data_IF_143481277759
#
_entry.id   IF_143481277759
#
_cell.length_a   1.000
_cell.length_b   1.000
_cell.length_c   1.000
_cell.angle_alpha   90.00
_cell.angle_beta   90.00
_cell.angle_gamma   90.00
#
_symmetry.space_group_name_H-M   'P 1'
#
loop_
_entity.id
_entity.type
_entity.pdbx_description
1 polymer ?
#
# COMPACT_ATOMS: atom_id res chain seq x y z
N UNK A 1 12.68 -7.91 23.86
CA UNK A 1 14.03 -6.93 22.78
C UNK A 1 13.78 -8.08 21.52
N UNK A 2 12.29 -7.28 20.24
CA UNK A 2 12.22 -7.68 19.04
C UNK A 2 13.32 -6.72 18.47
N UNK A 3 13.88 -7.93 17.62
CA UNK A 3 14.87 -7.41 16.24
C UNK A 3 14.38 -6.51 15.55
N UNK A 4 12.65 -5.95 15.26
CA UNK A 4 12.23 -5.36 13.99
C UNK A 4 12.18 -4.03 14.36
N UNK A 5 12.68 -3.43 15.58
CA UNK A 5 12.20 -2.02 15.63
C UNK A 5 13.41 -1.25 15.07
N UNK A 6 15.08 -1.93 15.13
CA UNK A 6 16.35 -1.21 14.25
C UNK A 6 15.94 -0.86 12.46
N UNK A 7 14.87 -1.37 12.28
CA UNK A 7 15.20 -1.29 10.18
C UNK A 7 14.16 -0.04 10.07
N UNK A 8 13.30 0.24 11.01
CA UNK A 8 12.28 1.76 10.59
C UNK A 8 12.91 2.76 11.27
N UNK A 9 13.32 2.75 11.91
CA UNK A 9 14.17 4.02 12.35
C UNK A 9 15.36 4.47 11.54
N UNK A 10 16.09 3.43 10.88
CA UNK A 10 17.15 3.65 10.08
C UNK A 10 16.27 4.41 9.19
N UNK A 11 15.20 3.95 8.38
CA UNK A 11 14.49 4.85 7.02
C UNK A 11 13.91 5.68 7.39
N UNK A 12 13.28 5.76 8.73
CA UNK A 12 13.01 7.17 8.76
C UNK A 12 14.16 8.23 9.40
N UNK A 13 15.23 7.96 9.15
CA UNK A 13 16.39 9.24 9.58
C UNK A 13 16.86 9.30 8.32
N UNK A 14 16.80 8.33 7.31
CA UNK A 14 17.58 8.62 5.63
C UNK A 14 16.28 9.78 5.20
N UNK A 15 15.08 9.36 5.52
CA UNK A 15 13.90 10.27 5.13
C UNK A 15 14.01 11.74 5.29
N UNK A 16 14.23 11.70 6.51
CA UNK A 16 14.31 12.99 7.48
C UNK A 16 15.91 13.59 6.97
N UNK A 17 16.71 13.33 7.20
CA UNK A 17 17.89 13.72 6.29
C UNK A 17 17.92 13.94 4.93
N UNK A 18 17.72 13.36 4.19
CA UNK A 18 16.92 13.58 2.71
C UNK A 18 15.95 14.56 2.58
N UNK A 19 14.91 15.11 3.26
CA UNK A 19 14.54 16.04 2.94
C UNK A 19 15.48 17.54 3.42
N UNK A 20 15.90 16.82 4.95
CA UNK A 20 16.23 18.46 5.23
C UNK A 20 17.69 19.24 4.29
N UNK A 21 18.40 17.59 3.81
CA UNK A 21 19.46 18.32 2.65
C UNK A 21 18.48 19.09 1.30
N UNK A 22 17.26 18.92 1.35
CA UNK A 22 16.61 19.49 0.18
C UNK A 22 16.33 20.49 0.07
N UNK A 23 15.69 20.75 1.70
CA UNK A 23 15.11 22.31 2.05
C UNK A 23 16.60 23.35 2.04
N UNK A 24 17.83 22.60 2.44
CA UNK A 24 19.23 23.00 2.46
C UNK A 24 19.76 23.35 1.34
N UNK A 25 19.09 22.90 -0.07
CA UNK A 25 19.38 23.41 -1.30
C UNK A 25 18.33 24.10 -2.02
N UNK A 26 17.24 24.49 -1.17
CA UNK A 26 16.20 25.25 -1.50
C UNK A 26 17.04 26.83 -0.95
N UNK A 27 17.24 26.75 0.52
CA UNK A 27 17.78 27.56 0.84
C UNK A 27 18.67 28.53 0.50
N UNK A 28 19.86 27.68 -0.23
CA UNK A 28 20.73 28.46 -0.69
C UNK A 28 20.69 28.95 -2.36
N UNK A 29 19.68 28.65 -2.98
CA UNK A 29 19.18 29.42 -4.38
C UNK A 29 19.30 30.70 -4.01
N UNK A 30 20.13 31.75 -4.82
CA UNK A 30 19.90 32.30 -5.27
C UNK A 30 18.50 33.08 -5.31
N UNK A 31 18.34 34.57 -4.35
CA UNK A 31 16.59 34.70 -4.88
C UNK A 31 16.63 36.03 -5.95
N UNK A 32 17.79 36.92 -5.72
CA UNK A 32 17.69 38.28 -6.71
C UNK A 32 18.39 37.83 -7.84
N UNK A 33 19.66 36.96 -8.18
CA UNK A 33 19.96 36.73 -9.79
C UNK A 33 20.06 35.40 -9.75
N UNK A 34 19.05 34.71 -9.67
CA UNK A 34 19.04 33.47 -9.90
C UNK A 34 19.24 33.17 -11.84
N UNK A 35 19.91 32.87 -12.14
CA UNK A 35 20.15 31.88 -13.77
C UNK A 35 19.28 30.56 -13.82
N UNK A 36 19.33 30.49 -15.03
CA UNK A 36 18.87 28.99 -15.55
C UNK A 36 19.86 28.09 -15.45
N UNK A 37 20.82 28.15 -15.25
CA UNK A 37 22.11 27.34 -15.11
C UNK A 37 21.71 26.87 -13.77
N UNK A 38 21.94 27.76 -12.52
CA UNK A 38 21.84 27.35 -11.29
C UNK A 38 20.62 27.12 -10.56
N UNK A 39 19.52 27.10 -10.88
CA UNK A 39 18.07 26.54 -11.16
C UNK A 39 18.10 24.82 -11.45
N UNK A 40 18.70 24.86 -12.84
CA UNK A 40 18.73 23.41 -13.41
C UNK A 40 19.84 22.83 -12.60
N UNK A 41 21.14 22.85 -12.03
CA UNK A 41 21.44 22.23 -10.52
C UNK A 41 20.86 22.42 -9.80
N UNK A 42 20.40 23.08 -8.97
CA UNK A 42 19.22 22.91 -8.07
C UNK A 42 18.61 22.11 -8.06
N UNK A 43 17.17 22.44 -8.90
CA UNK A 43 16.75 21.25 -8.99
C UNK A 43 16.96 19.78 -9.35
N UNK A 44 17.62 19.81 -10.44
CA UNK A 44 18.83 18.26 -10.27
C UNK A 44 18.69 17.47 -9.14
N UNK A 45 19.74 18.33 -8.12
CA UNK A 45 19.62 17.80 -6.79
C UNK A 45 18.93 17.83 -5.63
N UNK A 46 17.54 18.80 -5.65
CA UNK A 46 16.00 18.86 -4.71
C UNK A 46 15.54 17.19 -5.69
N UNK A 47 15.55 17.09 -6.87
CA UNK A 47 15.18 15.60 -7.65
C UNK A 47 15.68 14.26 -6.87
N UNK A 48 17.07 14.60 -7.07
CA UNK A 48 18.08 13.44 -6.24
C UNK A 48 17.78 12.76 -4.97
N UNK A 49 17.28 13.79 -4.15
CA UNK A 49 16.65 13.90 -2.68
C UNK A 49 15.41 13.00 -2.27
N UNK A 50 14.52 14.09 -3.55
CA UNK A 50 13.30 13.61 -3.43
C UNK A 50 13.29 12.02 -3.57
N UNK A 51 13.92 11.45 -4.23
CA UNK A 51 14.55 10.27 -4.61
C UNK A 51 14.72 9.22 -3.88
N UNK A 52 16.04 9.69 -3.31
CA UNK A 52 16.47 8.70 -1.62
C UNK A 52 15.50 9.14 -0.67
N UNK A 53 14.61 10.11 -0.58
CA UNK A 53 13.56 9.83 0.75
C UNK A 53 12.57 9.05 0.12
N UNK A 54 11.88 9.04 -1.65
CA UNK A 54 11.00 8.32 -1.82
C UNK A 54 11.20 6.89 -1.84
N UNK A 55 12.87 6.07 -1.90
CA UNK A 55 13.25 4.76 -1.77
C UNK A 55 13.56 4.32 -0.36
N UNK A 56 13.55 5.26 0.83
CA UNK A 56 13.54 4.98 1.91
C UNK A 56 11.72 4.73 2.31
N UNK A 57 11.20 5.42 1.94
CA UNK A 57 9.53 5.29 2.58
C UNK A 57 8.98 3.61 1.79
N UNK A 58 9.53 3.77 0.45
CA UNK A 58 9.44 2.26 -0.28
C UNK A 58 9.71 1.27 0.42
N UNK A 59 10.88 1.52 0.91
CA UNK A 59 11.48 0.50 2.11
C UNK A 59 10.62 0.10 2.83
N UNK A 60 10.41 1.33 3.85
CA UNK A 60 9.64 1.22 5.24
C UNK A 60 7.87 0.87 4.65
N UNK A 61 7.37 0.90 3.21
CA UNK A 61 5.85 0.22 2.83
C UNK A 61 6.14 -0.95 3.00
N UNK A 62 7.54 -1.39 2.09
CA UNK A 62 7.63 -3.34 1.90
C UNK A 62 8.05 -3.88 3.37
N UNK A 63 7.92 -3.30 4.48
CA UNK A 63 8.10 -3.82 5.57
C UNK A 63 6.74 -4.09 6.12
N UNK A 64 5.88 -2.75 6.36
CA UNK A 64 5.01 -2.89 6.84
C UNK A 64 3.62 -3.10 6.48
N UNK A 65 4.06 -3.14 4.52
CA UNK A 65 2.51 -3.50 4.02
C UNK A 65 2.70 -4.04 2.54
N UNK A 66 3.85 -4.82 2.92
CA UNK A 66 4.08 -5.47 1.42
C UNK A 66 4.03 -5.00 0.16
N UNK A 67 3.57 -5.18 -1.24
CA UNK A 67 3.98 -4.59 -1.91
C UNK A 67 2.94 -3.18 -2.25
N UNK A 68 3.79 -2.52 -3.47
CA UNK A 68 3.14 -1.00 -3.71
C UNK A 68 1.30 -1.02 -4.08
N UNK A 69 1.30 -2.33 -4.64
CA UNK A 69 -0.30 -2.68 -5.17
C UNK A 69 -0.94 -2.76 -3.60
N UNK A 70 -0.29 -3.65 -2.68
CA UNK A 70 -1.41 -3.78 -1.31
C UNK A 70 -1.10 -2.50 -0.62
N UNK A 71 -0.57 -1.78 -0.70
CA UNK A 71 -0.22 -0.37 -0.03
C UNK A 71 -1.60 0.58 -0.78
N UNK A 72 -1.26 0.68 -1.50
CA UNK A 72 -2.00 1.72 -2.72
C UNK A 72 -3.83 1.27 -2.50
N UNK A 73 -4.02 -0.08 -2.27
CA UNK A 73 -5.50 -0.53 -2.24
C UNK A 73 -5.45 -0.62 -0.45
N UNK A 74 -5.17 -0.74 0.30
CA UNK A 74 -5.34 -0.41 1.87
C UNK A 74 -5.72 0.99 1.91
N UNK A 75 -4.90 2.00 1.48
CA UNK A 75 -5.20 3.77 0.90
C UNK A 75 -6.63 4.04 0.59
N UNK A 76 -6.80 3.58 -0.77
CA UNK A 76 -8.20 3.95 -1.51
C UNK A 76 -9.20 2.98 -0.46
N UNK A 77 -9.38 1.54 0.21
CA UNK A 77 -10.18 1.11 1.06
C UNK A 77 -10.31 2.14 2.12
N UNK A 78 -9.50 2.76 2.97
CA UNK A 78 -9.52 3.53 4.03
C UNK A 78 -10.38 4.71 3.12
N UNK A 79 -10.48 5.44 2.27
CA UNK A 79 -10.96 6.55 1.13
C UNK A 79 -11.85 6.22 0.59
N UNK A 80 -12.58 5.46 0.39
CA UNK A 80 -13.46 4.27 -0.17
C UNK A 80 -14.93 5.27 -0.15
N UNK A 81 -14.72 6.02 -1.72
CA UNK A 81 -15.82 6.92 -2.30
C UNK A 81 -15.49 8.10 -2.17
N UNK A 82 -14.00 8.90 -1.94
CA UNK A 82 -13.35 10.00 -1.97
C UNK A 82 -12.71 10.17 -2.85
N UNK A 83 -12.51 10.97 -3.90
CA UNK A 83 -11.11 11.52 -4.60
C UNK A 83 -10.25 11.49 -3.39
N UNK A 84 -8.71 11.16 -4.52
CA UNK A 84 -7.45 11.12 -3.46
C UNK A 84 -6.91 11.60 -4.69
N UNK A 85 -5.61 12.55 -4.21
CA UNK A 85 -4.54 13.02 -4.94
C UNK A 85 -4.13 11.96 -5.52
N UNK A 86 -3.60 11.84 -6.92
CA UNK A 86 -2.34 11.01 -7.94
C UNK A 86 -1.19 10.66 -7.07
N UNK A 87 -0.50 12.20 -6.28
CA UNK A 87 0.19 12.77 -5.87
C UNK A 87 0.35 11.75 -4.64
N UNK A 88 -0.28 11.70 -3.72
CA UNK A 88 -1.35 10.96 -2.73
C UNK A 88 -0.70 9.23 -2.71
N UNK A 89 -1.26 8.84 -3.89
CA UNK A 89 -0.71 7.35 -4.36
C UNK A 89 0.45 7.08 -4.58
N UNK A 90 1.50 8.31 -5.42
CA UNK A 90 2.37 7.78 -5.64
C UNK A 90 3.19 7.72 -4.12
N UNK A 91 2.70 8.47 -3.36
CA UNK A 91 3.80 8.79 -1.95
C UNK A 91 3.78 7.47 -1.01
N UNK A 92 2.12 7.23 -0.73
CA UNK A 92 1.89 5.50 -0.38
C UNK A 92 2.32 4.42 -1.06
N UNK A 93 2.51 4.55 -2.60
CA UNK A 93 3.27 3.58 -3.49
C UNK A 93 4.80 3.24 -2.94
N UNK A 94 5.55 4.50 -2.74
CA UNK A 94 7.00 4.88 -2.97
C UNK A 94 7.72 4.36 -3.75
N UNK A 95 7.05 4.54 -5.25
CA UNK A 95 7.47 4.54 -6.58
C UNK A 95 6.61 5.28 -7.61
N UNK A 96 7.30 5.71 -8.63
CA UNK A 96 7.09 6.22 -9.36
C UNK A 96 6.24 5.75 -10.47
N UNK A 97 6.04 4.10 -10.95
CA UNK A 97 4.91 3.32 -11.33
C UNK A 97 4.48 3.00 -11.10
N UNK A 98 3.65 3.77 -9.94
CA UNK A 98 2.46 3.14 -8.72
C UNK A 98 0.81 2.92 -10.38
N UNK A 99 1.45 4.06 -10.99
CA UNK A 99 -0.29 3.65 -12.23
C UNK A 99 -0.18 2.55 -12.41
N UNK A 100 0.71 1.62 -13.00
CA UNK A 100 0.78 0.15 -13.58
C UNK A 100 -0.36 -0.67 -11.97
N UNK A 101 0.25 0.00 -11.01
CA UNK A 101 -0.55 -0.94 -9.67
C UNK A 101 -2.03 -0.42 -9.94
N UNK A 102 -2.72 0.48 -10.22
CA UNK A 102 -3.84 1.00 -10.38
C UNK A 102 -4.71 0.13 -11.52
N UNK A 103 -4.02 -0.26 -12.36
CA UNK A 103 -3.73 -1.24 -14.07
C UNK A 103 -4.33 -2.21 -13.42
N UNK A 104 -3.40 -2.81 -12.42
CA UNK A 104 -3.54 -4.25 -11.98
C UNK A 104 -4.95 -4.49 -10.86
N UNK A 105 -5.30 -3.45 -9.81
CA UNK A 105 -6.45 -3.45 -9.30
C UNK A 105 -7.61 -3.46 -10.22
N UNK A 106 -7.96 -2.94 -11.27
CA UNK A 106 -8.56 -2.71 -11.89
C UNK A 106 -8.52 -3.78 -12.92
N UNK A 107 -7.34 -4.69 -13.21
CA UNK A 107 -7.70 -5.59 -13.97
C UNK A 107 -6.19 -6.64 -13.82
N UNK A 108 -6.04 -8.16 -13.21
CA UNK A 108 -7.20 -8.80 -13.46
C UNK A 108 -7.93 -8.40 -11.95
N UNK A 109 -7.40 -8.32 -10.94
CA UNK A 109 -8.64 -7.66 -9.74
C UNK A 109 -9.96 -7.54 -9.60
N UNK A 110 -10.25 -6.87 -10.42
CA UNK A 110 -11.79 -6.49 -10.77
C UNK A 110 -12.12 -5.10 -9.56
N UNK A 111 -11.29 -4.13 -9.17
CA UNK A 111 -11.46 -3.31 -8.54
C UNK A 111 -11.69 -2.26 -9.33
N UNK A 112 -13.45 -1.41 -8.71
CA UNK A 112 -14.00 -0.10 -9.45
C UNK A 112 -12.94 1.08 -9.39
N UNK A 113 -11.66 1.58 -9.44
CA UNK A 113 -10.82 2.08 -9.29
C UNK A 113 -11.33 3.60 -10.47
N UNK A 114 -12.50 4.77 -9.87
CA UNK A 114 -12.10 5.66 -11.23
C UNK A 114 -11.18 6.86 -11.23
N UNK A 115 -10.87 7.22 -12.39
CA UNK A 115 -9.86 8.10 -12.77
C UNK A 115 -10.41 9.46 -13.40
N UNK A 116 -10.17 11.00 -12.62
CA UNK A 116 -10.77 12.00 -13.45
C UNK A 116 -10.30 12.85 -14.23
N UNK A 117 -9.52 11.98 -14.97
CA UNK A 117 -9.43 11.58 -16.52
C UNK A 117 -10.90 11.48 -17.51
N UNK A 118 -11.75 10.53 -16.94
CA UNK A 118 -12.18 10.41 -17.60
C UNK A 118 -13.55 10.51 -16.61
N UNK A 119 -13.87 11.37 -15.57
CA UNK A 119 -14.93 11.37 -14.72
C UNK A 119 -15.27 12.97 -14.56
N UNK A 120 -16.15 13.59 -15.30
CA UNK A 120 -17.05 15.12 -14.83
C UNK A 120 -17.08 15.11 -13.15
N UNK A 121 -16.54 14.63 -12.21
CA UNK A 121 -16.79 15.07 -11.19
C UNK A 121 -15.66 15.06 -9.96
N UNK A 122 -14.51 14.61 -10.82
CA UNK A 122 -13.41 14.59 -10.26
C UNK A 122 -12.23 15.52 -11.51
N UNK A 123 -11.05 15.74 -10.55
CA UNK A 123 -10.19 16.70 -11.21
C UNK A 123 -9.36 15.73 -11.51
N UNK A 124 -8.47 15.97 -13.04
CA UNK A 124 -8.19 14.76 -13.87
C UNK A 124 -6.84 14.34 -13.15
N UNK A 125 -6.10 14.78 -11.59
CA UNK A 125 -5.66 14.44 -11.12
C UNK A 125 -5.88 13.14 -9.65
N UNK A 126 -7.12 13.14 -10.21
CA UNK A 126 -7.72 12.24 -9.09
C UNK A 126 -8.05 10.99 -9.04
N UNK A 127 -7.90 9.91 -8.16
CA UNK A 127 -8.84 8.83 -8.18
C UNK A 127 -9.54 8.40 -7.13
N UNK A 128 -10.20 7.28 -7.61
CA UNK A 128 -11.61 7.13 -6.30
C UNK A 128 -12.06 5.60 -6.73
N UNK A 129 -11.81 4.84 -5.61
CA UNK A 129 -12.03 3.40 -5.21
C UNK A 129 -13.58 3.71 -5.08
N UNK A 130 -14.41 2.98 -5.83
CA UNK A 130 -15.85 3.58 -5.80
C UNK A 130 -16.68 2.68 -4.44
N UNK A 131 -16.03 1.54 -4.23
CA UNK A 131 -16.72 0.77 -2.84
C UNK A 131 -15.63 0.16 -2.02
N UNK A 132 -15.78 0.11 -0.79
CA UNK A 132 -14.65 -0.75 -0.10
C UNK A 132 -14.86 -2.14 0.27
N UNK A 133 -15.04 -2.95 -1.22
CA UNK A 133 -15.08 -3.69 -1.29
C UNK A 133 -15.14 -4.94 -2.87
N UNK A 134 -14.71 -5.70 -3.44
CA UNK A 134 -14.80 -6.40 -4.73
C UNK A 134 -16.45 -6.65 -4.88
N UNK A 135 -16.55 -7.22 -5.95
CA UNK A 135 -17.88 -7.62 -6.13
C UNK A 135 -18.24 -9.45 -5.52
N UNK A 136 -19.41 -9.95 -4.70
CA UNK A 136 -18.93 -11.18 -3.80
C UNK A 136 -18.40 -12.02 -4.69
N UNK A 137 -18.93 -12.68 -5.81
CA UNK A 137 -18.16 -13.52 -6.97
C UNK A 137 -17.09 -13.63 -6.59
N UNK A 138 -15.99 -12.17 -6.40
CA UNK A 138 -14.79 -13.00 -6.16
C UNK A 138 -13.98 -13.39 -4.67
N UNK A 139 -14.90 -13.69 -4.14
CA UNK A 139 -14.94 -14.39 -2.88
C UNK A 139 -14.86 -15.82 -3.22
N UNK A 140 -15.08 -16.22 -4.78
CA UNK A 140 -15.23 -17.45 -4.76
C UNK A 140 -14.33 -17.92 -6.12
N UNK A 141 -13.64 -16.60 -7.16
CA UNK A 141 -12.66 -16.53 -7.57
C UNK A 141 -11.69 -17.09 -7.40
N UNK A 142 -11.33 -18.07 -7.98
CA UNK A 142 -9.99 -19.20 -7.78
C UNK A 142 -8.96 -18.16 -8.59
N UNK A 143 -9.38 -17.32 -9.81
CA UNK A 143 -8.03 -16.51 -10.28
C UNK A 143 -7.62 -15.40 -9.24
N UNK A 144 -8.64 -15.00 -8.64
CA UNK A 144 -7.77 -13.96 -7.61
C UNK A 144 -6.60 -14.19 -6.69
N UNK A 145 -6.63 -15.57 -5.94
CA UNK A 145 -5.47 -16.34 -5.21
C UNK A 145 -4.28 -16.64 -6.11
N UNK A 146 -4.82 -16.84 -7.58
CA UNK A 146 -3.87 -16.61 -8.02
C UNK A 146 -3.12 -15.59 -8.91
N UNK A 147 -3.63 -14.70 -9.07
CA UNK A 147 -2.97 -13.21 -8.83
C UNK A 147 -2.27 -12.37 -7.77
N UNK A 148 -2.21 -13.16 -6.60
CA UNK A 148 -1.72 -12.90 -5.47
C UNK A 148 -0.14 -13.08 -6.11
N UNK A 149 0.58 -12.15 -5.54
CA UNK A 149 2.26 -12.08 -6.15
C UNK A 149 3.16 -11.46 -5.31
N UNK A 150 2.57 -11.50 -3.30
CA UNK A 150 3.36 -10.95 -2.40
C UNK A 150 4.66 -12.02 -2.83
N UNK A 151 5.72 -11.43 -2.05
CA UNK A 151 7.19 -11.85 -2.18
C UNK A 151 7.15 -13.09 -0.61
N UNK A 152 7.01 -13.20 -0.20
CA UNK A 152 6.76 -13.68 1.10
C UNK A 152 5.03 -13.97 1.66
N UNK A 153 5.31 -14.98 2.26
CA UNK A 153 4.33 -16.24 2.35
C UNK A 153 3.26 -14.97 3.42
N UNK A 154 3.67 -14.40 4.33
CA UNK A 154 2.51 -12.80 4.94
C UNK A 154 2.60 -12.03 4.12
N UNK A 155 3.08 -11.51 3.13
CA UNK A 155 2.93 -10.39 2.13
C UNK A 155 1.65 -10.77 1.20
N UNK A 156 1.79 -12.49 0.93
CA UNK A 156 0.57 -12.80 0.17
C UNK A 156 -0.66 -13.26 0.85
N UNK A 157 -0.57 -13.45 1.95
CA UNK A 157 -1.65 -13.51 2.90
C UNK A 157 -2.35 -12.44 3.05
N UNK A 158 -1.28 -10.96 3.60
CA UNK A 158 -2.00 -9.74 3.72
C UNK A 158 -2.80 -9.58 2.68
N UNK A 159 -2.07 -9.46 1.65
CA UNK A 159 -2.99 -9.09 0.20
C UNK A 159 -3.73 -9.85 -0.52
N UNK A 160 -4.28 -11.25 -0.01
CA UNK A 160 -5.32 -11.68 -0.36
C UNK A 160 -6.44 -11.40 0.74
N UNK A 161 -6.01 -11.51 1.75
CA UNK A 161 -7.21 -11.10 3.13
C UNK A 161 -7.32 -9.13 2.58
N UNK A 162 -6.59 -8.34 2.22
CA UNK A 162 -7.10 -7.47 2.00
C UNK A 162 -8.31 -7.00 0.25
N UNK A 163 -8.09 -8.02 -0.35
CA UNK A 163 -8.76 -8.70 -1.35
C UNK A 163 -10.26 -9.00 -1.19
N UNK A 164 -10.04 -9.90 -0.12
CA UNK A 164 -11.47 -10.57 0.52
C UNK A 164 -12.40 -9.80 1.38
N UNK A 165 -11.68 -9.02 2.03
CA UNK A 165 -12.52 -8.18 2.93
C UNK A 165 -13.66 -7.61 2.44
N UNK A 166 -15.14 -7.51 2.86
CA UNK A 166 -14.90 -8.63 3.94
C UNK A 166 -15.82 -10.04 4.55
N UNK A 167 -15.51 -10.63 3.37
CA UNK A 167 -15.49 -11.83 3.63
C UNK A 167 -14.80 -12.65 4.08
N UNK A 168 -14.68 -13.89 4.96
CA UNK A 168 -13.91 -15.06 5.77
C UNK A 168 -13.54 -15.77 4.69
N UNK A 169 -11.97 -15.59 5.09
CA UNK A 169 -11.38 -16.94 4.40
C UNK A 169 -10.96 -18.30 5.19
N UNK A 170 -11.31 -19.03 3.74
CA UNK A 170 -11.00 -20.83 4.95
C UNK A 170 -9.73 -20.99 4.99
N UNK A 171 -8.98 -22.24 6.23
CA UNK A 171 -7.76 -22.23 6.31
C UNK A 171 -7.13 -22.71 5.25
N UNK A 172 -7.53 -23.68 4.42
CA UNK A 172 -7.29 -24.47 2.93
C UNK A 172 -6.63 -23.15 2.17
N UNK A 173 -7.47 -22.02 1.70
CA UNK A 173 -7.39 -20.97 1.03
C UNK A 173 -5.97 -20.52 1.47
N UNK A 174 -6.06 -19.84 2.57
CA UNK A 174 -5.23 -18.88 3.33
C UNK A 174 -3.59 -20.21 3.02
N UNK A 175 -3.99 -21.36 3.49
CA UNK A 175 -2.66 -22.35 2.91
C UNK A 175 -2.23 -22.37 1.14
N UNK A 176 -2.77 -22.51 0.75
CA UNK A 176 -2.82 -22.39 -0.67
C UNK A 176 -2.20 -21.06 -1.42
N UNK A 177 -2.40 -19.77 -0.56
CA UNK A 177 -1.90 -18.73 -0.91
C UNK A 177 -0.67 -18.37 -0.76
N UNK A 178 -0.59 -18.66 0.82
CA UNK A 178 0.49 -19.13 1.57
C UNK A 178 1.72 -19.46 1.05
N UNK A 179 1.57 -20.75 0.06
CA UNK A 179 2.40 -21.82 -0.41
C UNK A 179 2.88 -22.31 0.58
N UNK A 180 2.74 -22.37 2.45
CA UNK A 180 3.43 -22.90 3.36
C UNK A 180 2.27 -23.48 4.45
N UNK A 181 2.49 -24.32 5.46
CA UNK A 181 1.95 -25.03 6.48
C UNK A 181 2.04 -23.53 7.54
N UNK A 182 2.77 -23.03 7.20
CA UNK A 182 3.04 -21.79 8.89
C UNK A 182 2.15 -21.16 8.56
N UNK A 183 1.35 -20.57 7.47
CA UNK A 183 0.61 -19.09 7.38
C UNK A 183 0.40 -18.80 8.49
N UNK A 184 -0.09 -19.45 9.89
CA UNK A 184 -0.89 -19.02 10.95
C UNK A 184 0.01 -18.42 11.70
N UNK A 185 1.45 -18.66 11.41
CA UNK A 185 2.67 -17.55 12.00
C UNK A 185 2.25 -16.43 11.40
N UNK A 186 2.59 -16.16 10.32
CA UNK A 186 1.91 -15.14 9.50
C UNK A 186 0.88 -14.37 9.34
N UNK A 187 -0.58 -15.32 10.53
CA UNK A 187 -1.91 -14.15 10.57
C UNK A 187 -1.17 -13.82 12.01
N UNK A 188 -0.83 -14.27 12.89
CA UNK A 188 -0.31 -13.69 14.28
C UNK A 188 0.52 -12.90 14.02
N UNK A 189 1.58 -13.07 13.20
CA UNK A 189 2.57 -11.39 13.18
C UNK A 189 1.61 -10.11 12.73
N UNK A 190 1.17 -10.44 11.72
CA UNK A 190 0.46 -9.42 10.80
C UNK A 190 -0.79 -8.93 12.49
N UNK A 191 -1.39 -9.36 12.90
CA UNK A 191 -2.53 -9.30 14.23
C UNK A 191 -1.28 -8.15 15.10
N UNK A 192 -0.25 -8.54 15.04
CA UNK A 192 0.85 -8.16 16.53
C UNK A 192 1.42 -6.75 15.42
N UNK A 193 1.49 -6.67 14.21
CA UNK A 193 1.80 -5.72 13.71
C UNK A 193 0.58 -4.32 13.30
N UNK A 194 -0.63 -4.72 13.99
CA UNK A 194 -1.97 -3.89 14.19
C UNK A 194 -2.88 -4.37 13.18
N UNK A 195 -2.76 -5.58 12.37
CA UNK A 195 -4.21 -5.29 11.66
C UNK A 195 -4.98 -6.26 11.96
N UNK A 196 -6.40 -5.65 11.85
CA UNK A 196 -7.23 -5.83 12.81
C UNK A 196 -8.11 -7.47 11.95
N UNK A 197 -7.19 -8.66 12.15
CA UNK A 197 -7.38 -9.87 11.23
C UNK A 197 -8.60 -10.50 12.91
N UNK A 198 -9.49 -10.83 12.18
CA UNK A 198 -10.40 -12.05 13.11
C UNK A 198 -10.70 -13.06 13.04
N UNK A 199 -10.93 -13.96 13.90
CA UNK A 199 -11.31 -15.31 14.18
C UNK A 199 -12.56 -15.63 14.69
N UNK A 200 -12.98 -16.94 14.79
CA UNK A 200 -14.02 -17.36 15.57
C UNK A 200 -13.85 -16.94 16.94
N UNK A 201 -12.78 -17.14 17.65
CA UNK A 201 -12.45 -16.00 18.91
C UNK A 201 -12.67 -14.96 19.15
N UNK A 202 -12.86 -14.24 18.21
CA UNK A 202 -13.04 -12.95 18.04
C UNK A 202 -14.47 -12.39 17.84
N UNK A 203 -14.94 -13.54 16.78
CA UNK A 203 -16.19 -13.08 16.11
C UNK A 203 -17.04 -14.22 15.88
N UNK A 204 -17.78 -14.58 16.78
CA UNK A 204 -18.35 -15.91 17.14
C UNK A 204 -19.35 -16.39 15.75
N UNK A 205 -19.62 -15.28 14.61
CA UNK A 205 -20.34 -15.75 13.54
C UNK A 205 -19.25 -15.88 12.36
N UNK A 206 -18.29 -16.39 12.83
CA UNK A 206 -16.60 -16.93 11.51
C UNK A 206 -16.72 -18.53 12.17
N UNK A 207 -17.40 -18.94 11.03
CA UNK A 207 -16.58 -20.62 11.05
C UNK A 207 -15.52 -20.77 12.10
N UNK A 208 -15.23 -22.08 12.64
CA UNK A 208 -13.88 -22.02 13.64
C UNK A 208 -12.63 -22.17 12.20
N UNK A 209 -11.21 -21.57 12.76
CA UNK A 209 -10.38 -21.44 11.77
C UNK A 209 -10.49 -20.69 10.55
N UNK A 210 -11.40 -19.93 10.16
CA UNK A 210 -11.82 -18.89 9.20
C UNK A 210 -11.30 -17.75 9.85
N UNK A 211 -10.81 -16.89 8.81
CA UNK A 211 -10.20 -15.48 9.20
C UNK A 211 -10.72 -14.28 8.25
N UNK A 212 -11.30 -13.31 8.90
CA UNK A 212 -11.03 -12.66 8.17
C UNK A 212 -10.75 -10.79 8.38
N UNK A 213 -10.23 -10.17 7.62
CA UNK A 213 -9.41 -9.04 7.72
C UNK A 213 -11.27 -7.88 8.02
N UNK A 214 -11.27 -7.50 9.37
CA UNK A 214 -12.08 -6.17 9.35
C UNK A 214 -12.02 -4.90 8.77
N UNK A 215 -12.87 -3.82 8.79
CA UNK A 215 -12.45 -2.84 8.20
C UNK A 215 -11.34 -2.05 9.02
N UNK A 216 -10.45 -0.98 8.76
CA UNK A 216 -9.28 -0.63 9.16
C UNK A 216 -9.89 0.47 10.55
N UNK A 217 -11.11 0.70 10.12
CA UNK A 217 -11.88 1.52 11.23
C UNK A 217 -13.11 0.70 12.14
N UNK A 218 -12.61 -0.31 12.25
CA UNK A 218 -13.63 -1.13 13.06
C UNK A 218 -13.18 -1.03 14.29
#
# INVERSE_FOLDING_TARGET
MTPYNHSHEADLREIETALEQALDVVRNVPRESLTAAEWLEASAKIGSLQAQAREASGRMRQALLGSARTAILAYLRAHAGEPVPAAALEGVAGIQAWTRRIRELRTPFGWDVESGTWSAQMQKDQYRLVADRLDATAADDDRLATAISGKTSKERVLEYLLHLSPWPVSPKRLEKVAGTPTWRQDIQELIGEGWLIRSHEDDPQLTPGFYRLARLED
#
